data_IF_047753974239
#
_entry.id   IF_047753974239
#
_cell.length_a   1.000
_cell.length_b   1.000
_cell.length_c   1.000
_cell.angle_alpha   90.00
_cell.angle_beta   90.00
_cell.angle_gamma   90.00
#
_symmetry.space_group_name_H-M   'P 1'
#
loop_
_entity.id
_entity.type
_entity.pdbx_description
1 polymer ?
#
# COMPACT_ATOMS: atom_id res chain seq x y z
N UNK A 1 16.94 6.11 41.26
CA UNK A 1 15.65 6.19 40.83
C UNK A 1 15.24 6.23 39.34
N UNK A 2 16.23 6.69 38.92
CA UNK A 2 15.78 6.45 37.09
C UNK A 2 15.84 5.59 36.60
N UNK A 3 16.55 4.37 37.11
CA UNK A 3 16.44 2.87 36.50
C UNK A 3 15.13 2.15 36.65
N UNK A 4 14.41 2.64 38.19
CA UNK A 4 13.02 2.06 38.20
C UNK A 4 11.84 2.58 37.52
N UNK A 5 11.59 4.03 36.85
CA UNK A 5 11.03 4.77 36.44
C UNK A 5 11.39 4.24 34.86
N UNK A 6 12.44 3.81 34.36
CA UNK A 6 13.07 3.15 33.02
C UNK A 6 11.92 1.68 32.98
N UNK A 7 12.21 1.33 33.53
CA UNK A 7 11.61 -0.31 33.78
C UNK A 7 10.10 0.21 33.85
N UNK A 8 9.47 0.54 34.65
CA UNK A 8 8.19 0.96 34.64
C UNK A 8 7.58 1.50 33.45
N UNK A 9 8.28 2.18 32.45
CA UNK A 9 8.03 2.95 31.48
C UNK A 9 7.88 1.37 29.96
N UNK A 10 9.15 0.98 30.53
CA UNK A 10 9.26 -0.38 29.17
C UNK A 10 8.29 -1.24 29.72
N UNK A 11 7.71 -1.50 30.81
CA UNK A 11 6.74 -2.72 31.14
C UNK A 11 5.28 -2.07 30.87
N UNK A 12 5.05 -0.82 30.96
CA UNK A 12 3.44 0.09 30.05
C UNK A 12 3.66 -0.15 28.78
N UNK A 13 4.74 -0.53 27.72
CA UNK A 13 4.62 -0.07 26.60
C UNK A 13 4.58 -1.36 26.32
N UNK A 14 5.01 -2.42 26.42
CA UNK A 14 5.17 -3.66 26.38
C UNK A 14 3.92 -4.28 26.25
N UNK A 15 3.19 -4.06 27.42
CA UNK A 15 1.31 -4.00 28.10
C UNK A 15 0.96 -3.76 27.10
N UNK A 16 0.84 -2.36 26.58
CA UNK A 16 0.21 -1.41 25.03
C UNK A 16 0.23 -2.29 24.15
N UNK A 17 1.80 -3.05 23.49
CA UNK A 17 1.82 -3.67 22.05
C UNK A 17 1.05 -4.82 22.65
N UNK A 18 0.83 -5.35 23.53
CA UNK A 18 -0.03 -7.08 23.62
C UNK A 18 -1.03 -6.52 23.00
N UNK A 19 -1.72 -5.64 24.18
CA UNK A 19 -3.03 -5.26 23.44
C UNK A 19 -3.69 -5.17 22.26
N UNK A 20 -2.35 -4.24 21.49
CA UNK A 20 -2.56 -3.31 20.01
C UNK A 20 -2.20 -4.93 18.73
N UNK A 21 -1.48 -6.03 19.58
CA UNK A 21 -1.13 -7.32 19.09
C UNK A 21 -2.22 -7.71 19.03
N UNK A 22 -3.00 -8.23 19.62
CA UNK A 22 -4.34 -9.18 19.81
C UNK A 22 -5.45 -8.24 19.09
N UNK A 23 -5.49 -6.55 18.86
CA UNK A 23 -6.49 -6.09 18.29
C UNK A 23 -6.33 -6.37 16.81
N UNK A 24 -5.20 -6.23 16.36
CA UNK A 24 -4.71 -6.27 15.14
C UNK A 24 -5.32 -7.42 14.78
N UNK A 25 -4.59 -8.72 15.54
CA UNK A 25 -5.13 -9.85 15.13
C UNK A 25 -6.67 -10.64 14.90
N UNK A 26 -7.78 -9.72 15.75
CA UNK A 26 -8.59 -9.81 15.12
C UNK A 26 -9.38 -8.90 14.19
N UNK A 27 -8.66 -7.97 13.90
CA UNK A 27 -9.11 -7.34 12.90
C UNK A 27 -8.68 -7.50 11.58
N UNK A 28 -7.51 -8.57 11.67
CA UNK A 28 -6.73 -9.60 10.26
C UNK A 28 -7.93 -10.69 10.02
N UNK A 29 -8.48 -11.22 11.27
CA UNK A 29 -9.18 -12.41 11.31
C UNK A 29 -11.00 -11.79 10.95
N UNK A 30 -11.02 -11.06 10.86
CA UNK A 30 -12.08 -9.98 10.28
C UNK A 30 -11.62 -9.69 8.97
N UNK A 31 -10.87 -9.80 8.50
CA UNK A 31 -10.46 -8.93 6.60
C UNK A 31 -10.85 -7.39 7.15
N UNK A 32 -10.08 -6.79 7.91
CA UNK A 32 -10.06 -5.50 7.75
C UNK A 32 -8.79 -4.87 7.02
N UNK A 33 -7.87 -5.76 6.99
CA UNK A 33 -6.55 -4.89 5.99
C UNK A 33 -6.48 -5.68 4.82
N UNK A 34 -6.92 -4.54 4.28
CA UNK A 34 -7.02 -5.12 2.61
C UNK A 34 -5.96 -4.07 2.02
N UNK A 35 -4.23 -3.52 2.45
CA UNK A 35 -3.73 -3.00 1.80
C UNK A 35 -3.60 -1.35 1.59
N UNK A 36 -2.81 -1.02 1.08
CA UNK A 36 -3.14 0.60 0.32
C UNK A 36 -4.19 -0.17 -0.90
N UNK A 37 -4.75 1.08 -1.26
CA UNK A 37 -5.77 1.11 -2.24
C UNK A 37 -5.23 1.39 -3.43
N UNK A 38 -5.55 0.28 -4.52
CA UNK A 38 -4.53 0.07 -6.12
C UNK A 38 -4.92 1.74 -6.96
N UNK A 39 -4.54 3.21 -6.21
CA UNK A 39 -4.91 4.01 -7.07
C UNK A 39 -4.15 4.44 -8.32
N UNK A 40 -3.06 3.65 -8.65
CA UNK A 40 -2.04 3.50 -10.18
C UNK A 40 -3.45 2.34 -10.82
N UNK A 41 -3.27 1.35 -10.39
CA UNK A 41 -4.15 -0.24 -10.89
C UNK A 41 -5.53 0.44 -11.43
N UNK A 42 -6.41 1.38 -10.51
CA UNK A 42 -7.21 2.10 -11.24
C UNK A 42 -7.50 2.67 -12.10
N UNK A 43 -6.33 3.28 -12.70
CA UNK A 43 -5.97 3.73 -14.49
C UNK A 43 -5.69 2.67 -15.46
N UNK A 44 -6.07 1.73 -15.48
CA UNK A 44 -5.62 1.00 -15.81
C UNK A 44 -6.19 0.77 -17.49
N UNK A 45 -7.89 1.26 -17.62
CA UNK A 45 -8.25 1.10 -18.60
C UNK A 45 -8.01 2.42 -19.45
N UNK A 46 -7.49 3.65 -18.58
CA UNK A 46 -7.03 4.62 -19.37
C UNK A 46 -5.64 4.47 -19.95
N UNK A 47 -5.20 3.69 -19.29
CA UNK A 47 -3.66 3.32 -19.71
C UNK A 47 -3.66 2.44 -21.22
N UNK A 48 -4.40 1.65 -20.79
CA UNK A 48 -4.75 0.34 -21.89
C UNK A 48 -5.17 1.31 -23.35
N UNK A 49 -6.42 1.97 -23.61
CA UNK A 49 -6.65 3.08 -24.39
C UNK A 49 -5.54 4.07 -24.90
N UNK A 50 -4.77 4.26 -24.37
CA UNK A 50 -4.02 5.23 -24.47
C UNK A 50 -2.45 4.70 -25.27
N UNK A 51 -2.39 3.12 -24.79
CA UNK A 51 -1.36 1.97 -25.32
C UNK A 51 -2.23 1.79 -26.96
N UNK A 52 -3.45 1.37 -26.74
CA UNK A 52 -4.05 0.96 -28.26
C UNK A 52 -3.88 2.11 -29.58
N UNK A 53 -3.99 3.29 -28.91
CA UNK A 53 -3.38 4.54 -29.32
C UNK A 53 -2.23 5.02 -30.19
N UNK A 54 -1.17 3.92 -29.98
CA UNK A 54 0.84 4.08 -30.18
C UNK A 54 0.69 4.99 -28.83
N UNK A 55 0.30 5.86 -28.21
CA UNK A 55 0.94 6.47 -27.29
C UNK A 55 2.28 6.13 -26.61
N UNK A 56 3.67 6.83 -26.90
CA UNK A 56 4.83 6.24 -25.45
C UNK A 56 4.51 6.27 -24.09
N UNK A 57 5.06 5.49 -23.74
CA UNK A 57 4.80 4.82 -22.07
C UNK A 57 5.52 6.33 -21.59
N UNK A 58 5.95 7.40 -21.79
CA UNK A 58 6.21 8.76 -20.98
C UNK A 58 5.14 9.33 -21.17
N UNK A 59 4.20 9.51 -22.07
CA UNK A 59 3.87 10.67 -22.15
C UNK A 59 2.23 9.63 -21.65
N UNK A 60 2.38 8.55 -21.95
CA UNK A 60 0.78 8.04 -21.13
C UNK A 60 1.17 8.24 -19.16
N UNK A 61 2.22 7.98 -18.88
CA UNK A 61 2.46 8.54 -17.23
C UNK A 61 1.73 9.73 -17.39
N UNK A 62 2.20 10.81 -17.96
CA UNK A 62 2.04 12.39 -17.92
C UNK A 62 0.84 12.72 -17.63
N UNK A 63 0.17 11.75 -18.95
CA UNK A 63 -1.61 12.44 -19.07
C UNK A 63 -2.32 11.81 -18.25
N UNK A 64 -2.00 10.07 -17.50
CA UNK A 64 -2.39 9.59 -16.57
C UNK A 64 -2.12 10.06 -15.24
N UNK A 65 -0.85 11.19 -15.20
CA UNK A 65 -0.58 11.16 -13.45
C UNK A 65 0.18 9.94 -13.08
N UNK A 66 0.19 8.46 -13.10
CA UNK A 66 0.80 8.10 -12.73
C UNK A 66 2.58 7.65 -13.20
N UNK A 67 3.08 6.91 -12.38
CA UNK A 67 4.57 6.65 -12.62
C UNK A 67 4.93 5.84 -13.98
N UNK A 68 5.73 6.15 -14.86
CA UNK A 68 6.40 5.18 -16.05
C UNK A 68 6.46 3.77 -15.10
N UNK A 69 6.94 3.10 -14.16
CA UNK A 69 6.39 2.27 -13.71
C UNK A 69 5.72 1.80 -13.37
N UNK A 70 4.70 2.72 -12.96
CA UNK A 70 3.12 2.05 -12.72
C UNK A 70 2.44 1.54 -13.50
N UNK A 71 2.53 2.68 -14.86
CA UNK A 71 2.07 2.49 -16.76
C UNK A 71 2.62 0.53 -16.78
N UNK A 72 3.91 0.34 -17.15
CA UNK A 72 4.64 -0.59 -17.48
C UNK A 72 4.11 -1.74 -16.30
N UNK A 73 3.78 -1.55 -15.01
CA UNK A 73 3.35 -2.71 -14.18
C UNK A 73 1.93 -3.28 -14.35
N UNK A 74 0.98 -2.03 -15.13
CA UNK A 74 -0.13 -2.36 -15.20
C UNK A 74 0.00 -2.63 -16.45
N UNK A 75 0.69 -2.35 -17.53
CA UNK A 75 0.70 -3.80 -18.60
C UNK A 75 1.33 -4.87 -18.35
N UNK A 76 2.07 -5.37 -18.02
CA UNK A 76 3.11 -6.45 -16.94
C UNK A 76 1.57 -7.39 -16.92
N UNK A 77 0.56 -7.02 -16.06
CA UNK A 77 -0.36 -7.63 -15.50
C UNK A 77 -1.38 -8.35 -16.39
N UNK A 78 -1.39 -7.16 -17.60
CA UNK A 78 -2.35 -7.74 -18.24
C UNK A 78 -2.13 -8.65 -19.11
N UNK A 79 -0.41 -9.14 -19.54
CA UNK A 79 0.14 -9.60 -20.33
C UNK A 79 0.24 -11.23 -19.52
N UNK A 80 -0.18 -11.48 -18.67
CA UNK A 80 -0.28 -12.99 -17.77
C UNK A 80 -1.65 -13.13 -17.40
#
# INVERSE_FOLDING_TARGET
MLTMIGAIATFERELMLERQAEGIELAKRRGAYKGRKPTAMAKGNEVLALVAKGLPRSEIAKRTGISISSVQRILRSQSN
#
